data_IF_006439482957
#
_entry.id   IF_006439482957
#
_cell.length_a   1.000
_cell.length_b   1.000
_cell.length_c   1.000
_cell.angle_alpha   90.00
_cell.angle_beta   90.00
_cell.angle_gamma   90.00
#
_symmetry.space_group_name_H-M   'P 1'
#
loop_
_entity.id
_entity.type
_entity.pdbx_description
1 polymer ?
#
# COMPACT_ATOMS: atom_id res chain seq x y z
N UNK A 1 -15.08 -12.26 19.14
CA UNK A 1 -14.58 -12.54 17.81
C UNK A 1 -16.07 -12.92 16.78
N UNK A 2 -17.22 -12.67 17.26
CA UNK A 2 -18.41 -12.95 16.68
C UNK A 2 -18.42 -12.16 15.65
N UNK A 3 -17.80 -11.26 15.30
CA UNK A 3 -18.75 -10.52 14.20
C UNK A 3 -17.52 -10.52 12.61
N UNK A 4 -16.61 -11.56 12.51
CA UNK A 4 -15.62 -12.09 11.72
C UNK A 4 -16.15 -13.08 11.03
N UNK A 5 -16.56 -13.27 9.32
CA UNK A 5 -17.40 -14.39 8.73
C UNK A 5 -16.03 -14.78 7.54
N UNK A 6 -15.90 -15.96 7.48
CA UNK A 6 -15.26 -16.40 6.47
C UNK A 6 -15.94 -17.13 5.90
N UNK A 7 -15.81 -17.03 4.43
CA UNK A 7 -16.47 -17.43 3.08
C UNK A 7 -15.34 -18.33 2.15
N UNK A 8 -15.42 -19.49 1.65
CA UNK A 8 -14.37 -20.33 0.72
C UNK A 8 -15.16 -20.55 -0.05
N UNK A 9 -14.93 -20.50 -1.24
CA UNK A 9 -14.76 -20.97 -2.53
C UNK A 9 -14.82 -20.23 -3.89
N UNK A 10 -15.19 -20.06 -4.90
CA UNK A 10 -15.12 -19.17 -6.31
C UNK A 10 -16.27 -18.61 -7.03
N UNK A 11 -16.00 -17.45 -7.16
CA UNK A 11 -16.62 -16.00 -7.94
C UNK A 11 -17.74 -15.85 -6.89
N UNK A 12 -19.04 -16.67 -7.17
CA UNK A 12 -20.35 -16.36 -6.55
C UNK A 12 -21.08 -17.59 -6.00
N UNK A 13 -20.04 -18.78 -5.36
CA UNK A 13 -20.47 -20.12 -4.86
C UNK A 13 -19.46 -19.90 -3.48
N UNK A 14 -20.11 -19.51 -2.45
CA UNK A 14 -19.19 -19.39 -1.44
C UNK A 14 -20.27 -19.97 -0.27
N UNK A 15 -19.01 -21.15 0.76
CA UNK A 15 -19.73 -21.63 1.59
C UNK A 15 -19.21 -21.10 2.74
N UNK A 16 -19.98 -20.59 3.88
CA UNK A 16 -19.49 -20.47 5.50
C UNK A 16 -18.52 -21.31 6.05
N UNK A 17 -17.52 -20.89 6.10
CA UNK A 17 -16.35 -21.57 6.62
C UNK A 17 -16.10 -21.11 8.13
N UNK A 18 -16.74 -19.98 8.65
CA UNK A 18 -16.37 -19.47 9.85
C UNK A 18 -16.41 -20.40 11.26
N UNK A 19 -16.91 -21.31 11.46
CA UNK A 19 -16.38 -22.34 12.18
C UNK A 19 -15.31 -22.97 12.36
N UNK A 20 -14.95 -23.23 11.18
CA UNK A 20 -13.90 -24.50 10.56
C UNK A 20 -12.86 -23.12 10.90
N UNK A 21 -12.60 -21.61 10.70
CA UNK A 21 -11.61 -21.26 10.63
C UNK A 21 -11.16 -20.63 12.39
N UNK A 22 -12.57 -20.22 12.94
CA UNK A 22 -12.37 -19.90 13.80
C UNK A 22 -12.09 -20.75 15.55
N UNK A 23 -12.47 -22.29 15.09
CA UNK A 23 -11.60 -23.50 15.48
C UNK A 23 -10.09 -23.43 15.49
N UNK A 24 -9.58 -22.67 14.52
CA UNK A 24 -8.07 -22.60 14.45
C UNK A 24 -7.39 -21.27 14.99
N UNK A 25 -8.85 -20.43 15.57
CA UNK A 25 -8.25 -19.53 16.76
C UNK A 25 -7.51 -19.97 17.92
N UNK A 26 -6.64 -19.40 18.34
CA UNK A 26 -5.47 -19.37 19.66
C UNK A 26 -6.13 -18.69 20.68
N UNK A 27 -5.93 -18.68 22.11
CA UNK A 27 -6.50 -18.21 23.02
C UNK A 27 -6.83 -16.47 22.80
N UNK A 28 -5.63 -16.00 22.23
CA UNK A 28 -5.11 -14.27 22.12
C UNK A 28 -5.73 -13.81 20.70
N UNK A 29 -7.47 -14.20 20.08
CA UNK A 29 -8.25 -13.56 18.84
C UNK A 29 -7.18 -13.88 17.77
N UNK A 30 -6.05 -14.44 17.63
CA UNK A 30 -5.50 -14.52 16.49
C UNK A 30 -5.47 -15.60 15.55
N UNK A 31 -5.62 -15.33 14.56
CA UNK A 31 -6.41 -16.98 13.17
C UNK A 31 -4.74 -16.57 12.32
N UNK A 32 -4.59 -18.31 12.26
CA UNK A 32 -3.36 -18.08 11.28
C UNK A 32 -3.70 -19.36 10.51
N UNK A 33 -3.69 -18.79 9.41
CA UNK A 33 -3.78 -20.48 8.04
C UNK A 33 -2.61 -20.44 7.49
N UNK A 34 -1.97 -21.52 7.56
CA UNK A 34 -0.54 -21.70 6.52
C UNK A 34 -1.13 -22.69 5.42
N UNK A 35 -0.29 -21.91 4.55
CA UNK A 35 -0.44 -22.85 2.89
C UNK A 35 -0.67 -24.06 2.63
N UNK A 36 -0.20 -24.85 3.85
CA UNK A 36 -0.31 -26.71 4.17
C UNK A 36 -1.75 -27.05 4.91
N UNK A 37 -2.61 -25.70 5.44
CA UNK A 37 -4.04 -26.19 6.23
C UNK A 37 -4.89 -26.09 5.28
N UNK A 38 -4.85 -25.26 3.95
CA UNK A 38 -5.98 -25.29 2.96
C UNK A 38 -6.50 -26.72 2.68
N UNK A 39 -6.32 -27.42 2.68
CA UNK A 39 -6.12 -28.81 2.21
C UNK A 39 -6.79 -29.44 3.08
N UNK A 40 -6.30 -29.26 4.65
CA UNK A 40 -7.03 -30.46 5.46
C UNK A 40 -8.25 -29.16 6.21
N UNK A 41 -8.70 -28.08 5.48
CA UNK A 41 -9.55 -27.45 6.26
C UNK A 41 -10.61 -27.04 5.22
N UNK A 42 -10.43 -27.34 4.11
CA UNK A 42 -11.62 -26.87 3.48
C UNK A 42 -11.02 -27.84 1.99
N UNK A 43 -10.90 -29.20 2.25
CA UNK A 43 -10.94 -30.45 1.59
C UNK A 43 -12.48 -30.55 1.44
N UNK A 44 -13.74 -30.31 1.93
CA UNK A 44 -14.47 -30.62 1.89
C UNK A 44 -15.76 -29.51 0.98
N UNK A 45 -14.93 -28.45 0.24
CA UNK A 45 -15.64 -27.27 0.02
C UNK A 45 -15.38 -27.13 -1.16
N UNK A 46 -16.78 -27.06 -2.05
CA UNK A 46 -16.94 -26.84 -3.68
C UNK A 46 -15.78 -26.83 -4.72
N UNK A 47 -16.16 -27.67 -5.71
CA UNK A 47 -15.03 -28.32 -6.75
C UNK A 47 -14.88 -26.65 -7.46
N UNK A 48 -13.97 -26.42 -7.95
CA UNK A 48 -13.65 -25.14 -9.07
C UNK A 48 -12.14 -24.42 -9.19
N UNK A 49 -12.08 -23.96 -10.52
CA UNK A 49 -10.50 -23.34 -10.37
C UNK A 49 -11.02 -21.65 -9.66
N UNK A 50 -9.84 -21.32 -9.43
CA UNK A 50 -9.64 -20.16 -8.55
C UNK A 50 -10.30 -19.93 -7.43
N UNK A 51 -10.40 -21.17 -6.54
CA UNK A 51 -10.75 -20.50 -4.89
C UNK A 51 -10.07 -19.70 -4.09
N UNK A 52 -10.56 -18.59 -3.54
CA UNK A 52 -10.09 -17.57 -2.52
C UNK A 52 -10.86 -17.92 -1.26
N UNK A 53 -10.21 -17.16 0.48
CA UNK A 53 -10.34 -17.00 1.25
C UNK A 53 -10.99 -15.31 1.24
N UNK A 54 -12.74 -15.41 1.16
CA UNK A 54 -13.24 -13.71 1.26
C UNK A 54 -13.26 -13.42 3.21
N UNK A 55 -13.13 -12.84 3.73
CA UNK A 55 -12.69 -12.36 5.41
C UNK A 55 -13.76 -11.23 5.65
N UNK A 56 -14.93 -11.20 5.78
CA UNK A 56 -16.09 -10.41 6.04
C UNK A 56 -15.73 -9.81 7.45
N UNK A 57 -14.83 -8.53 7.41
CA UNK A 57 -14.48 -7.64 8.81
C UNK A 57 -15.58 -6.89 8.62
N UNK A 58 -16.56 -6.50 9.85
CA UNK A 58 -17.85 -6.07 10.22
C UNK A 58 -17.79 -4.60 10.35
N UNK A 59 -16.20 -4.03 10.71
CA UNK A 59 -15.97 -2.81 10.70
C UNK A 59 -16.44 -1.65 9.36
N UNK A 60 -17.13 -0.51 9.62
CA UNK A 60 -17.73 0.17 8.62
C UNK A 60 -16.90 0.63 7.51
N UNK A 61 -15.67 1.09 7.65
CA UNK A 61 -14.81 0.91 7.08
C UNK A 61 -13.89 0.01 6.26
N UNK A 62 -13.19 -1.29 6.56
CA UNK A 62 -12.65 -2.20 6.10
C UNK A 62 -13.17 -2.79 4.98
N UNK A 63 -14.61 -3.39 4.72
CA UNK A 63 -15.25 -4.16 3.82
C UNK A 63 -14.45 -5.99 3.69
N UNK A 64 -14.74 -6.37 2.58
CA UNK A 64 -14.12 -7.74 2.55
C UNK A 64 -12.92 -7.46 2.29
N UNK A 65 -11.99 -8.71 2.65
CA UNK A 65 -10.83 -8.78 2.33
C UNK A 65 -10.88 -10.23 1.50
N UNK A 66 -10.16 -10.46 0.38
CA UNK A 66 -10.16 -11.66 -0.48
C UNK A 66 -8.57 -11.82 -0.67
N UNK A 67 -8.56 -13.20 -0.33
CA UNK A 67 -7.20 -14.08 -0.17
C UNK A 67 -7.39 -15.10 -1.24
N UNK A 68 -5.90 -15.07 -1.62
CA UNK A 68 -5.38 -16.28 -3.00
C UNK A 68 -5.48 -17.20 -2.03
N UNK A 69 -6.04 -18.68 -2.81
CA UNK A 69 -6.15 -20.18 -2.40
C UNK A 69 -4.69 -20.29 -2.11
N UNK A 70 -4.26 -21.28 -1.12
CA UNK A 70 -3.19 -21.76 -0.31
C UNK A 70 -2.13 -20.11 0.08
N UNK A 71 -2.73 -18.55 -0.05
CA UNK A 71 -1.64 -17.47 0.64
C UNK A 71 -1.79 -17.91 2.17
N UNK A 72 -0.91 -17.95 2.39
CA UNK A 72 -0.62 -18.21 4.51
C UNK A 72 -0.92 -16.81 4.54
N UNK A 73 -1.86 -16.32 5.77
CA UNK A 73 -1.83 -15.29 6.72
C UNK A 73 -1.82 -15.23 7.95
N UNK A 74 -1.71 -14.11 8.85
CA UNK A 74 -2.16 -14.17 10.22
C UNK A 74 -2.94 -12.98 10.17
N UNK A 75 -4.01 -13.05 11.23
CA UNK A 75 -5.41 -12.15 11.39
C UNK A 75 -4.85 -12.41 12.73
N UNK A 76 -4.50 -11.26 13.37
CA UNK A 76 -4.72 -10.63 14.57
C UNK A 76 -6.14 -9.25 15.24
N UNK A 77 -6.74 -9.76 15.48
CA UNK A 77 -8.09 -8.75 15.77
C UNK A 77 -8.13 -7.93 17.07
N UNK A 78 -6.59 -8.17 17.73
CA UNK A 78 -6.53 -7.15 19.08
C UNK A 78 -5.58 -5.76 18.70
N UNK A 79 -5.45 -5.65 17.09
CA UNK A 79 -4.65 -4.63 16.65
C UNK A 79 -6.01 -3.24 15.95
N UNK A 80 -7.13 -3.72 16.28
CA UNK A 80 -8.25 -2.46 15.94
C UNK A 80 -8.19 -1.82 16.06
N UNK A 81 -7.44 -1.34 17.53
CA UNK A 81 -7.32 0.11 17.88
C UNK A 81 -5.93 0.90 17.91
N UNK A 82 -4.82 0.22 17.35
CA UNK A 82 -3.45 0.76 18.37
C UNK A 82 -3.27 1.45 16.70
N UNK A 83 -3.18 2.54 17.04
CA UNK A 83 -2.52 3.42 15.46
C UNK A 83 -0.66 3.23 16.18
N UNK A 84 0.25 2.85 14.99
CA UNK A 84 1.35 2.88 14.83
C UNK A 84 1.99 4.55 14.74
N UNK A 85 3.09 4.30 15.24
CA UNK A 85 3.76 5.75 14.84
C UNK A 85 3.79 5.41 13.56
N UNK A 86 3.68 6.58 12.63
CA UNK A 86 3.80 7.41 11.31
C UNK A 86 4.41 8.03 10.73
N UNK A 87 5.15 7.70 9.46
CA UNK A 87 6.51 8.33 8.93
C UNK A 87 5.81 8.99 7.80
N UNK A 88 5.79 10.02 7.33
CA UNK A 88 5.15 10.23 6.18
C UNK A 88 6.77 11.04 5.01
N UNK A 89 6.93 10.43 3.86
CA UNK A 89 7.94 10.60 3.07
C UNK A 89 7.19 11.21 1.80
N UNK A 90 7.26 12.32 1.56
CA UNK A 90 7.16 12.95 0.12
C UNK A 90 8.24 12.84 -0.57
N UNK A 91 8.18 13.03 -1.74
CA UNK A 91 9.64 13.09 -2.77
C UNK A 91 9.19 13.47 -3.73
N UNK A 92 10.10 14.76 -4.46
CA UNK A 92 9.89 15.35 -5.39
C UNK A 92 11.16 15.92 -6.10
N UNK A 93 10.90 15.81 -7.42
CA UNK A 93 12.53 16.18 -8.32
C UNK A 93 11.92 17.05 -9.30
N UNK A 94 12.41 18.27 -9.16
CA UNK A 94 11.68 19.81 -9.79
C UNK A 94 12.80 19.87 -11.04
N UNK A 95 13.54 18.89 -11.38
CA UNK A 95 14.12 18.86 -12.71
C UNK A 95 13.20 18.06 -14.15
N UNK A 96 12.30 17.41 -13.24
CA UNK A 96 11.24 17.12 -14.36
C UNK A 96 9.99 17.56 -14.56
N UNK A 97 9.55 18.35 -13.88
CA UNK A 97 7.97 19.10 -14.04
C UNK A 97 8.41 20.74 -14.16
N UNK A 98 7.81 21.73 -14.93
CA UNK A 98 8.03 23.31 -14.71
C UNK A 98 6.83 23.33 -14.10
N UNK A 99 5.73 22.63 -13.62
CA UNK A 99 4.83 22.71 -12.93
C UNK A 99 4.67 22.13 -11.06
N UNK A 100 6.29 21.91 -10.99
CA UNK A 100 6.54 21.25 -9.75
C UNK A 100 5.99 22.05 -8.44
N UNK A 101 5.69 23.24 -8.74
CA UNK A 101 5.34 23.88 -7.56
C UNK A 101 3.89 23.55 -6.89
N UNK A 102 2.78 24.08 -8.11
CA UNK A 102 1.69 23.80 -7.90
C UNK A 102 1.00 22.04 -7.70
N UNK A 103 2.10 21.15 -8.46
CA UNK A 103 1.50 19.99 -7.80
C UNK A 103 2.22 20.18 -6.46
N UNK A 104 3.45 19.95 -5.98
CA UNK A 104 3.82 20.09 -4.46
C UNK A 104 2.40 20.76 -3.60
N UNK A 105 1.99 22.16 -3.95
CA UNK A 105 1.56 22.78 -3.41
C UNK A 105 -0.08 21.75 -3.36
N UNK A 106 -0.24 21.43 -4.34
CA UNK A 106 -2.06 20.47 -4.30
C UNK A 106 -1.91 19.33 -3.33
N UNK A 107 -0.35 18.38 -3.89
CA UNK A 107 0.10 17.45 -2.82
C UNK A 107 -0.04 17.60 -1.22
N UNK A 108 0.42 18.42 -0.63
CA UNK A 108 0.73 18.49 0.55
C UNK A 108 -0.84 19.24 1.19
N UNK A 109 -1.56 19.85 0.49
CA UNK A 109 -3.03 20.71 0.87
C UNK A 109 -4.08 19.04 1.02
N UNK A 110 -4.05 18.45 0.25
CA UNK A 110 -4.47 17.56 0.12
C UNK A 110 -4.53 16.22 1.15
N UNK A 111 -2.48 16.53 1.38
CA UNK A 111 -2.07 15.44 2.73
C UNK A 111 -2.26 16.08 4.04
N UNK A 112 -2.46 17.01 4.06
CA UNK A 112 -3.31 17.93 5.23
C UNK A 112 -4.71 18.00 5.43
N UNK A 113 -5.15 17.92 4.07
CA UNK A 113 -6.79 17.96 4.66
C UNK A 113 -7.23 16.50 5.22
N UNK A 114 -6.48 15.06 4.82
CA UNK A 114 -6.79 13.86 5.19
C UNK A 114 -6.30 13.64 6.76
N UNK A 115 -5.88 15.11 7.10
CA UNK A 115 -5.54 14.87 8.82
C UNK A 115 -4.68 13.78 9.10
N UNK A 116 -3.95 13.12 8.23
CA UNK A 116 -2.68 12.17 8.30
C UNK A 116 -1.58 12.51 8.94
N UNK A 117 -1.51 14.22 8.43
CA UNK A 117 -0.16 15.16 9.35
C UNK A 117 0.00 15.44 10.88
N UNK A 118 -1.87 14.95 11.71
CA UNK A 118 -1.49 15.51 13.08
C UNK A 118 -1.14 14.29 13.52
N UNK A 119 -0.65 13.03 12.70
CA UNK A 119 -0.57 11.50 13.67
C UNK A 119 0.82 11.18 13.26
N UNK A 120 1.91 11.75 12.10
CA UNK A 120 2.81 11.55 11.96
C UNK A 120 3.76 12.83 10.93
N UNK A 121 5.05 12.78 10.84
CA UNK A 121 6.23 13.67 10.86
C UNK A 121 6.22 13.41 9.43
N UNK A 122 5.87 14.46 8.39
CA UNK A 122 6.48 14.88 7.23
C UNK A 122 7.61 14.98 6.70
N UNK A 123 8.02 14.51 6.45
CA UNK A 123 10.04 14.25 5.64
C UNK A 123 9.61 14.53 4.24
N UNK A 124 10.02 15.74 4.05
CA UNK A 124 10.24 15.88 2.13
C UNK A 124 11.93 16.09 1.56
N UNK A 125 11.72 14.93 0.72
CA UNK A 125 13.20 14.71 0.22
C UNK A 125 12.35 15.67 -1.60
N UNK A 126 13.82 16.72 -1.88
CA UNK A 126 13.67 17.54 -2.62
C UNK A 126 14.96 17.18 -4.01
N UNK A 127 14.69 16.97 -5.07
CA UNK A 127 16.02 17.40 -5.63
C UNK A 127 15.71 17.91 -6.43
N UNK A 128 16.68 19.29 -6.83
CA UNK A 128 16.60 20.56 -8.06
C UNK A 128 17.45 21.23 -7.82
N UNK A 129 16.66 22.48 -8.06
CA UNK A 129 17.33 23.45 -7.79
C UNK A 129 16.14 24.42 -7.21
N UNK A 130 16.57 25.84 -6.25
CA UNK A 130 15.67 26.50 -6.00
C UNK A 130 14.83 26.62 -4.49
N UNK A 131 16.11 25.78 -4.11
CA UNK A 131 15.62 25.21 -2.66
C UNK A 131 14.46 25.89 -1.68
N UNK A 132 14.71 27.58 -1.94
CA UNK A 132 14.85 28.63 -0.79
C UNK A 132 12.43 28.67 -0.93
N UNK A 133 12.04 28.45 -2.53
CA UNK A 133 11.00 28.57 -3.37
C UNK A 133 10.57 27.37 -2.43
N UNK A 134 11.34 25.85 -2.60
CA UNK A 134 10.43 24.50 -2.24
C UNK A 134 10.14 24.68 -0.78
N UNK A 135 11.40 25.14 -0.07
CA UNK A 135 11.13 25.19 1.61
C UNK A 135 9.77 26.40 1.73
N UNK A 136 9.68 27.47 1.31
CA UNK A 136 8.92 28.21 0.93
C UNK A 136 7.28 27.96 1.21
N UNK A 137 7.29 27.53 -0.20
CA UNK A 137 6.02 26.22 -0.05
C UNK A 137 5.44 25.49 0.38
N UNK A 138 6.91 24.52 1.30
CA UNK A 138 6.22 23.39 2.18
C UNK A 138 6.05 24.03 3.44
N UNK A 139 6.90 24.80 3.90
CA UNK A 139 6.88 25.98 5.53
C UNK A 139 5.16 26.38 5.41
N UNK A 140 4.89 27.21 4.15
CA UNK A 140 3.56 27.48 4.03
C UNK A 140 2.62 27.08 4.37
N UNK A 141 2.36 25.64 4.19
CA UNK A 141 1.36 24.52 3.89
C UNK A 141 1.73 23.73 5.58
N UNK A 142 2.62 23.51 5.86
CA UNK A 142 3.08 22.18 7.02
C UNK A 142 4.28 22.76 7.62
N UNK A 143 4.49 24.09 8.58
CA UNK A 143 5.94 24.55 9.17
C UNK A 143 6.41 23.27 9.76
N UNK A 144 6.04 22.45 10.65
CA UNK A 144 6.13 21.15 11.28
C UNK A 144 6.98 20.38 10.08
N UNK A 145 6.88 20.25 9.03
CA UNK A 145 7.78 19.12 8.11
C UNK A 145 9.15 19.27 7.97
N UNK A 146 9.65 18.45 7.77
CA UNK A 146 11.13 18.25 7.81
C UNK A 146 11.77 18.45 6.07
N UNK A 147 12.22 19.06 5.42
CA UNK A 147 13.04 18.91 4.02
C UNK A 147 14.28 19.20 4.40
N UNK A 148 14.26 18.36 2.72
CA UNK A 148 15.95 18.03 2.58
C UNK A 148 16.30 18.07 1.36
N UNK A 149 17.14 18.98 1.05
CA UNK A 149 17.13 19.41 -0.43
C UNK A 149 18.65 18.35 -1.03
N UNK A 150 19.00 18.57 -2.36
CA UNK A 150 19.41 17.79 -2.67
C UNK A 150 19.50 18.20 -4.76
N UNK A 151 21.02 18.59 -5.12
CA UNK A 151 21.03 19.18 -5.90
C UNK A 151 21.72 18.13 -7.17
N UNK A 152 21.47 16.89 -6.87
CA UNK A 152 21.90 15.96 -7.76
C UNK A 152 20.44 15.40 -8.54
N UNK A 153 20.22 14.95 -9.82
CA UNK A 153 19.16 14.52 -10.22
C UNK A 153 19.63 12.40 -10.26
N UNK A 154 19.47 12.11 -8.88
CA UNK A 154 19.42 10.71 -8.49
C UNK A 154 17.98 9.86 -8.65
N UNK A 155 17.49 10.58 -9.65
CA UNK A 155 15.57 9.72 -9.61
C UNK A 155 15.11 9.72 -7.89
N UNK A 156 14.58 8.83 -7.66
CA UNK A 156 13.91 8.73 -6.52
C UNK A 156 14.76 8.07 -5.13
N UNK A 157 16.37 8.09 -5.57
CA UNK A 157 16.96 8.00 -4.40
C UNK A 157 17.05 8.80 -2.80
N UNK A 158 17.07 10.06 -2.99
CA UNK A 158 16.71 10.23 -1.44
C UNK A 158 15.71 10.14 -1.28
N UNK A 159 14.16 10.01 -1.76
CA UNK A 159 13.30 9.20 -1.17
C UNK A 159 13.03 8.31 -0.52
N UNK A 160 13.79 7.45 -0.98
CA UNK A 160 14.04 5.94 -0.98
C UNK A 160 15.04 5.55 0.34
N UNK A 161 15.52 6.09 0.04
CA UNK A 161 17.28 6.54 0.98
C UNK A 161 16.21 6.50 2.23
N UNK A 162 15.72 8.06 2.68
CA UNK A 162 15.13 8.58 3.56
C UNK A 162 13.85 7.21 4.31
N UNK A 163 13.25 7.29 3.47
CA UNK A 163 12.11 5.62 4.32
C UNK A 163 13.09 4.14 4.80
N UNK A 164 14.25 4.19 3.93
CA UNK A 164 14.74 3.11 4.21
C UNK A 164 15.96 3.39 5.84
N UNK A 165 16.07 4.74 6.33
CA UNK A 165 16.61 5.53 6.93
C UNK A 165 15.93 5.32 8.00
N UNK A 166 14.28 5.66 7.92
CA UNK A 166 13.52 6.49 8.98
C UNK A 166 13.24 4.83 9.77
N UNK A 167 12.96 3.60 8.99
CA UNK A 167 12.76 2.29 9.32
C UNK A 167 14.02 1.63 10.17
N UNK A 168 15.16 1.79 9.74
CA UNK A 168 16.41 1.46 10.56
C UNK A 168 16.29 1.85 11.84
N UNK A 169 15.69 3.37 12.32
CA UNK A 169 15.83 4.24 13.97
C UNK A 169 14.50 3.69 14.47
N UNK A 170 13.29 3.34 13.73
CA UNK A 170 12.15 3.87 14.24
C UNK A 170 11.06 2.78 14.07
N UNK A 171 10.17 2.33 15.17
CA UNK A 171 8.67 1.25 15.11
C UNK A 171 7.60 2.15 14.22
N UNK A 172 7.24 1.31 13.71
CA UNK A 172 5.35 1.68 13.22
C UNK A 172 6.03 1.77 11.54
N UNK A 173 4.83 2.32 11.03
CA UNK A 173 5.03 2.62 9.61
C UNK A 173 5.82 3.35 9.05
N UNK A 174 5.62 3.58 7.70
CA UNK A 174 6.14 4.52 6.67
C UNK A 174 5.01 4.48 5.25
N UNK A 175 4.45 5.37 5.15
CA UNK A 175 3.99 6.17 3.78
C UNK A 175 5.29 7.08 3.35
N UNK A 176 5.05 6.16 1.65
CA UNK A 176 6.13 6.90 0.80
C UNK A 176 5.18 7.21 -0.59
N UNK A 177 5.21 8.58 -0.71
CA UNK A 177 4.63 8.70 -2.66
C UNK A 177 5.52 10.18 -2.94
N UNK A 178 5.26 10.25 -3.96
CA UNK A 178 5.79 11.33 -4.97
C UNK A 178 5.49 11.93 -6.04
N UNK A 179 5.96 12.98 -6.57
CA UNK A 179 5.59 13.94 -7.52
C UNK A 179 6.31 13.76 -8.83
N UNK A 180 7.12 12.22 -8.83
CA UNK A 180 7.89 12.23 -10.07
C UNK A 180 7.00 12.13 -11.25
N UNK A 181 6.93 12.15 -12.17
CA UNK A 181 5.98 12.15 -13.23
C UNK A 181 4.86 11.26 -13.39
N UNK A 182 3.68 10.88 -12.77
CA UNK A 182 2.86 10.92 -13.79
C UNK A 182 2.42 11.46 -14.91
N UNK A 183 3.45 12.17 -15.22
CA UNK A 183 3.51 13.14 -16.51
C UNK A 183 3.91 12.78 -17.53
N UNK A 184 3.78 12.17 -18.31
CA UNK A 184 3.66 11.97 -19.81
C UNK A 184 2.78 13.00 -19.98
N UNK A 185 1.85 13.70 -19.67
CA UNK A 185 0.83 14.75 -20.23
C UNK A 185 1.94 16.04 -19.88
N UNK A 186 3.04 16.80 -20.50
CA UNK A 186 3.07 17.95 -20.60
C UNK A 186 2.11 18.94 -20.53
N UNK A 187 1.20 18.59 -20.48
CA UNK A 187 -0.51 19.46 -20.86
C UNK A 187 -1.06 19.71 -19.46
N UNK A 188 -0.69 18.91 -18.39
CA UNK A 188 -1.60 19.15 -17.33
C UNK A 188 -0.86 19.20 -16.15
N UNK A 189 -0.99 19.83 -15.43
CA UNK A 189 -0.50 20.12 -13.78
C UNK A 189 -0.36 18.92 -12.84
N UNK A 190 -1.32 17.53 -13.28
CA UNK A 190 -1.24 17.13 -12.72
C UNK A 190 -2.54 15.83 -13.18
N UNK A 191 -1.50 14.66 -13.02
CA UNK A 191 -2.26 13.37 -13.33
C UNK A 191 -3.61 12.90 -12.92
N UNK A 192 -4.67 12.64 -14.04
CA UNK A 192 -5.94 12.66 -13.51
C UNK A 192 -6.15 10.76 -12.64
N UNK A 193 -5.35 10.15 -13.21
CA UNK A 193 -5.00 8.53 -12.27
C UNK A 193 -4.43 8.25 -10.95
N UNK A 194 -3.33 9.64 -10.86
CA UNK A 194 -3.17 9.85 -9.52
C UNK A 194 -4.12 10.51 -8.37
N UNK A 195 -4.81 11.68 -8.84
CA UNK A 195 -5.88 12.16 -8.67
C UNK A 195 -7.38 11.60 -8.23
N UNK A 196 -7.41 10.62 -9.15
CA UNK A 196 -8.55 9.88 -8.96
C UNK A 196 -8.43 8.31 -8.17
N UNK A 197 -7.04 7.79 -8.02
CA UNK A 197 -6.65 6.58 -8.21
C UNK A 197 -5.98 6.33 -6.42
N UNK A 198 -4.80 6.67 -6.95
CA UNK A 198 -3.32 6.52 -6.36
C UNK A 198 -3.99 7.16 -4.55
N UNK A 199 -3.71 8.79 -4.99
CA UNK A 199 -3.92 9.45 -4.26
C UNK A 199 -4.98 9.08 -2.71
N UNK A 200 -6.81 8.76 -3.19
CA UNK A 200 -7.84 8.40 -2.54
C UNK A 200 -7.39 6.95 -2.06
N UNK A 201 -7.19 6.09 -2.58
CA UNK A 201 -6.62 4.87 -2.37
C UNK A 201 -5.82 4.57 -1.31
N UNK A 202 -4.60 4.95 -2.20
CA UNK A 202 -3.72 4.51 -0.70
C UNK A 202 -3.84 5.79 0.00
N UNK A 203 -3.89 7.41 0.39
CA UNK A 203 -3.51 7.97 1.25
C UNK A 203 -4.71 8.58 2.00
N UNK A 204 -5.95 9.06 1.12
CA UNK A 204 -6.78 9.98 1.67
C UNK A 204 -7.60 8.62 2.97
N UNK A 205 -7.62 7.22 2.36
CA UNK A 205 -7.98 6.02 3.49
C UNK A 205 -6.60 5.84 4.38
N UNK A 206 -5.99 6.72 4.83
CA UNK A 206 -4.78 5.93 5.92
C UNK A 206 -5.18 5.19 6.85
N UNK A 207 -6.38 5.44 7.67
CA UNK A 207 -7.40 4.66 8.38
C UNK A 207 -7.16 3.76 7.96
N UNK A 208 -7.75 2.95 7.21
CA UNK A 208 -8.51 2.08 6.75
C UNK A 208 -7.41 0.98 6.63
N UNK A 209 -6.53 1.75 5.51
CA UNK A 209 -5.24 0.79 5.18
C UNK A 209 -3.75 0.67 6.31
N UNK A 210 -4.17 1.42 7.51
CA UNK A 210 -3.03 0.80 8.24
C UNK A 210 -3.68 -0.15 9.29
N UNK A 211 -4.86 0.29 9.59
CA UNK A 211 -5.87 -0.80 10.41
C UNK A 211 -5.47 -2.34 9.70
N UNK A 212 -5.59 -2.29 8.39
CA UNK A 212 -5.98 -3.57 7.40
C UNK A 212 -4.32 -4.14 8.10
N UNK A 213 -3.36 -3.16 7.48
CA UNK A 213 -1.64 -3.79 7.74
C UNK A 213 -1.27 -4.41 9.36
N UNK A 214 -2.45 -3.66 10.31
CA UNK A 214 -2.10 -3.85 11.76
C UNK A 214 -2.24 -5.13 11.85
N UNK A 215 -4.13 -5.35 11.56
CA UNK A 215 -5.09 -6.83 11.45
C UNK A 215 -4.05 -8.01 10.90
N UNK A 216 -4.16 -7.69 10.13
CA UNK A 216 -3.25 -8.99 8.95
C UNK A 216 -1.43 -8.64 8.94
N UNK A 217 -1.30 -9.51 10.10
CA UNK A 217 0.51 -9.35 10.70
C UNK A 217 1.37 -9.96 9.42
N UNK A 218 0.92 -10.66 8.44
CA UNK A 218 1.20 -11.38 7.64
C UNK A 218 1.55 -10.14 6.37
N UNK A 219 1.02 -9.48 6.47
CA UNK A 219 1.07 -8.29 5.46
C UNK A 219 2.14 -6.77 5.86
N UNK A 220 2.93 -6.51 5.37
CA UNK A 220 4.43 -5.88 5.48
C UNK A 220 4.38 -4.51 4.55
N UNK A 221 4.01 -4.84 3.66
CA UNK A 221 3.46 -3.51 2.48
C UNK A 221 2.58 -3.69 1.95
N UNK A 222 1.29 -2.31 1.73
CA UNK A 222 0.11 -2.07 1.36
C UNK A 222 0.43 -0.56 -0.06
N UNK A 223 -0.48 -0.85 -1.57
CA UNK A 223 -0.47 -0.37 -2.50
C UNK A 223 -1.35 -0.37 -3.72
N UNK A 224 -1.67 0.41 -4.65
CA UNK A 224 -2.26 -0.27 -5.84
C UNK A 224 -2.92 -1.65 -5.72
N UNK A 225 -1.33 -2.30 -6.17
CA UNK A 225 -1.15 -3.38 -6.37
C UNK A 225 0.20 -3.89 -6.24
N UNK A 226 0.38 -4.92 -6.40
CA UNK A 226 1.38 -5.93 -6.21
C UNK A 226 1.93 -5.87 -7.64
N UNK A 227 3.58 -5.91 -8.02
CA UNK A 227 3.61 -6.29 -9.39
C UNK A 227 4.95 -7.51 -8.97
N UNK A 228 5.05 -8.54 -9.75
CA UNK A 228 5.95 -9.45 -9.72
C UNK A 228 6.56 -10.40 -8.10
N UNK A 229 7.73 -9.77 -8.28
CA UNK A 229 8.94 -10.19 -6.81
C UNK A 229 8.25 -9.51 -5.57
N UNK A 230 6.90 -8.92 -5.53
CA UNK A 230 6.11 -7.89 -4.61
C UNK A 230 6.83 -6.55 -4.38
N UNK A 231 6.73 -6.05 -5.67
CA UNK A 231 7.12 -4.82 -5.45
C UNK A 231 5.53 -3.95 -5.50
N UNK A 232 5.63 -2.43 -5.28
CA UNK A 232 3.92 -1.74 -4.85
C UNK A 232 4.24 -0.77 -6.29
N UNK A 233 3.51 -1.14 -7.18
CA UNK A 233 2.96 -0.20 -8.63
C UNK A 233 3.29 1.73 -8.05
N UNK A 234 3.27 2.00 -9.18
CA UNK A 234 3.53 3.47 -9.01
C UNK A 234 4.78 4.10 -7.62
N UNK A 235 4.86 2.98 -6.79
CA UNK A 235 5.63 3.96 -5.44
C UNK A 235 4.75 4.31 -4.56
N UNK A 236 3.42 4.48 -4.70
CA UNK A 236 2.74 4.51 -3.85
C UNK A 236 2.08 3.88 -2.62
N UNK A 237 3.50 3.66 -1.74
CA UNK A 237 3.56 2.65 -0.35
C UNK A 237 3.11 2.85 0.76
N UNK A 238 2.35 1.95 1.55
CA UNK A 238 2.54 1.88 2.82
C UNK A 238 3.68 0.61 3.44
N UNK A 239 4.54 0.88 4.17
CA UNK A 239 5.56 -0.45 4.17
C UNK A 239 5.27 -0.48 6.23
N UNK A 240 5.98 -1.32 7.03
CA UNK A 240 6.33 -1.44 8.32
C UNK A 240 7.69 -1.53 8.26
N UNK A 241 8.00 -0.36 9.24
CA UNK A 241 9.49 -0.34 9.63
C UNK A 241 9.92 -1.75 9.97
N UNK A 242 9.55 -2.65 10.82
CA UNK A 242 9.69 -4.16 10.67
C UNK A 242 10.34 -4.54 9.66
N UNK A 243 9.47 -4.57 8.37
CA UNK A 243 10.05 -5.16 7.16
C UNK A 243 11.22 -4.34 6.85
N UNK A 244 10.58 -3.16 6.69
CA UNK A 244 11.75 -2.19 5.40
C UNK A 244 13.53 -2.53 6.38
N UNK A 245 13.45 -2.48 7.61
CA UNK A 245 15.06 -3.13 8.19
C UNK A 245 15.76 -4.40 7.96
N UNK A 246 15.04 -5.00 6.83
CA UNK A 246 15.43 -6.12 6.25
C UNK A 246 15.56 -6.40 4.43
N UNK A 247 15.23 -4.94 4.26
CA UNK A 247 15.00 -4.90 3.09
C UNK A 247 16.97 -3.62 2.82
N UNK A 248 17.42 -4.45 1.37
CA UNK A 248 18.66 -4.38 1.13
C UNK A 248 18.59 -1.78 1.44
N UNK A 249 19.78 -1.76 1.92
CA UNK A 249 20.23 -0.33 1.71
C UNK A 249 19.91 0.03 0.09
N UNK A 250 19.25 1.33 -0.30
CA UNK A 250 19.26 1.71 -1.85
C UNK A 250 20.51 1.88 -2.01
N UNK A 251 20.91 2.07 -3.32
CA UNK A 251 22.35 3.23 -4.16
C UNK A 251 21.81 3.64 -5.07
N UNK A 252 22.88 4.32 -4.74
CA UNK A 252 22.41 5.21 -6.54
C UNK A 252 22.94 4.49 -7.59
N UNK A 253 22.11 4.25 -8.51
CA UNK A 253 22.10 3.60 -9.80
C UNK A 253 21.47 4.61 -10.95
N UNK A 254 21.61 4.79 -11.66
CA UNK A 254 21.41 4.72 -13.24
C UNK A 254 19.83 4.23 -14.06
N UNK A 255 19.77 2.89 -13.60
CA UNK A 255 18.31 2.22 -13.61
C UNK A 255 17.37 2.57 -12.34
N UNK A 256 16.43 3.65 -13.48
CA UNK A 256 15.16 3.99 -12.97
C UNK A 256 14.46 2.70 -12.12
N UNK A 257 14.07 2.45 -12.74
CA UNK A 257 13.55 1.17 -12.32
C UNK A 257 13.86 0.38 -10.65
N UNK A 258 15.23 0.54 -10.79
CA UNK A 258 15.76 0.03 -9.31
C UNK A 258 14.75 0.58 -7.84
N UNK A 259 14.14 1.57 -8.47
CA UNK A 259 13.29 2.50 -7.20
C UNK A 259 12.03 1.80 -7.01
N UNK A 260 11.54 1.18 -8.34
CA UNK A 260 10.00 1.04 -8.04
C UNK A 260 10.31 -0.76 -6.80
N UNK A 261 11.53 -1.88 -8.14
CA UNK A 261 11.79 -2.81 -7.40
C UNK A 261 12.56 -3.11 -5.79
N UNK A 262 12.79 -1.71 -5.72
CA UNK A 262 13.72 -1.97 -4.22
C UNK A 262 13.32 -2.37 -3.27
N UNK A 263 11.77 -1.97 -2.71
CA UNK A 263 11.14 -2.63 -1.43
C UNK A 263 11.18 -4.02 -1.54
N UNK A 264 11.27 -4.89 -3.09
CA UNK A 264 11.10 -6.39 -2.80
C UNK A 264 12.14 -6.56 -2.63
N UNK A 265 13.49 -6.12 -2.56
CA UNK A 265 15.03 -6.69 -2.32
C UNK A 265 15.29 -6.83 -0.85
N UNK A 266 14.67 -7.81 -0.62
CA UNK A 266 15.51 -8.70 1.06
C UNK A 266 17.22 -9.00 1.00
N UNK A 267 17.61 -8.72 2.02
CA UNK A 267 18.95 -8.98 2.71
C UNK A 267 19.20 -10.63 2.41
N UNK A 268 20.23 -11.14 1.47
CA UNK A 268 20.34 -12.51 1.21
C UNK A 268 20.32 -13.66 2.17
N UNK A 269 20.34 -13.46 3.38
CA UNK A 269 20.05 -14.40 4.85
C UNK A 269 18.79 -14.15 5.13
N UNK A 270 17.97 -13.94 4.65
CA UNK A 270 16.42 -14.09 4.59
C UNK A 270 15.54 -15.28 3.70
N UNK A 271 15.14 -16.52 4.74
CA UNK A 271 14.75 -17.78 3.70
C UNK A 271 14.10 -17.82 2.51
N UNK A 272 14.23 -17.98 1.22
CA UNK A 272 13.86 -18.28 0.21
C UNK A 272 12.05 -18.62 0.00
N UNK A 273 11.51 -18.88 0.90
CA UNK A 273 9.94 -19.58 1.34
C UNK A 273 9.00 -18.01 1.47
N UNK A 274 9.43 -16.83 1.41
CA UNK A 274 8.43 -15.54 1.24
C UNK A 274 8.29 -15.74 -0.11
N UNK A 275 7.10 -16.66 -0.88
CA UNK A 275 6.32 -16.65 -1.93
C UNK A 275 6.23 -15.19 -2.20
N UNK A 276 6.55 -14.32 -3.65
CA UNK A 276 6.62 -12.96 -3.80
C UNK A 276 5.22 -12.34 -3.62
N UNK A 277 4.93 -11.28 -3.20
CA UNK A 277 3.80 -11.29 -3.15
C UNK A 277 2.81 -11.36 -2.18
N UNK A 278 3.02 -12.51 -1.10
CA UNK A 278 2.02 -12.64 -0.27
C UNK A 278 2.21 -11.89 1.48
N UNK A 279 3.45 -11.13 1.14
CA UNK A 279 3.36 -10.06 2.02
C UNK A 279 2.85 -8.73 1.54
N UNK A 280 2.21 -8.48 0.44
CA UNK A 280 1.54 -7.11 0.30
C UNK A 280 0.18 -7.33 0.20
N UNK A 281 -0.06 -6.28 0.40
CA UNK A 281 -2.28 -5.89 0.01
C UNK A 281 -2.37 -4.82 -1.12
N UNK A 282 -2.68 -5.26 -1.77
CA UNK A 282 -3.04 -4.70 -3.04
C UNK A 282 -5.05 -3.92 -2.61
N UNK A 283 -4.78 -2.94 -2.59
CA UNK A 283 -5.76 -2.03 -2.88
C UNK A 283 -7.14 -2.16 -3.73
N UNK A 284 -6.34 -2.18 -5.05
CA UNK A 284 -7.16 -2.86 -5.80
C UNK A 284 -7.45 -4.37 -6.54
N UNK A 285 -8.78 -4.92 -6.28
CA UNK A 285 -8.47 -6.13 -6.70
C UNK A 285 -9.75 -6.61 -7.74
N UNK A 286 -10.20 -7.36 -7.91
CA UNK A 286 -11.05 -8.46 -9.11
C UNK A 286 -10.70 -9.94 -8.99
N UNK A 287 -12.00 -10.50 -8.64
CA UNK A 287 -12.27 -11.44 -7.88
C UNK A 287 -11.95 -12.41 -9.50
N UNK A 288 -12.73 -12.35 -10.74
CA UNK A 288 -13.34 -12.42 -12.65
C UNK A 288 -11.66 -12.12 -12.61
N UNK A 289 -10.82 -11.67 -12.24
CA UNK A 289 -9.53 -11.13 -12.74
C UNK A 289 -8.22 -12.25 -12.18
N UNK A 290 -8.69 -13.36 -11.22
CA UNK A 290 -8.13 -13.65 -10.38
C UNK A 290 -6.88 -12.94 -9.90
N UNK A 291 -7.17 -12.12 -9.08
CA UNK A 291 -6.53 -10.78 -8.65
C UNK A 291 -6.76 -10.17 -7.09
N UNK A 292 -6.48 -10.68 -6.13
CA UNK A 292 -6.80 -10.57 -4.71
C UNK A 292 -6.15 -9.38 -3.83
N UNK A 293 -6.53 -9.05 -3.15
CA UNK A 293 -5.85 -8.24 -1.56
C UNK A 293 -4.97 -8.92 -1.34
N UNK A 294 -4.83 -10.14 -1.04
CA UNK A 294 -3.53 -10.97 -0.31
C UNK A 294 -3.38 -12.16 -1.24
N UNK A 295 -1.81 -12.17 -2.01
CA UNK A 295 -1.44 -13.29 -2.27
C UNK A 295 -1.58 -13.77 -4.20
N UNK A 296 -1.88 -12.23 -4.40
CA UNK A 296 -1.84 -12.26 -6.13
C UNK A 296 -1.07 -10.96 -6.72
N UNK A 297 -0.35 -10.97 -7.71
CA UNK A 297 0.73 -9.97 -8.27
C UNK A 297 -0.09 -9.73 -9.80
N UNK A 298 0.08 -8.37 -9.99
CA UNK A 298 -0.77 -8.02 -11.49
C UNK A 298 0.63 -7.42 -12.40
N UNK A 299 0.16 -7.51 -13.66
CA UNK A 299 1.32 -6.53 -14.69
C UNK A 299 -0.12 -5.29 -14.39
N UNK A 300 1.25 -3.81 -15.56
CA UNK A 300 0.08 -3.12 -15.08
C UNK A 300 -0.76 -3.15 -16.11
N UNK A 301 -0.72 -3.80 -17.36
CA UNK A 301 -2.08 -3.57 -17.95
C UNK A 301 -3.17 -4.08 -17.51
N UNK A 302 -3.08 -5.17 -16.37
CA UNK A 302 -4.55 -5.54 -15.85
C UNK A 302 -4.87 -4.26 -14.86
N UNK A 303 -3.95 -3.86 -14.30
CA UNK A 303 -4.16 -2.60 -13.31
C UNK A 303 -5.45 -2.04 -14.04
N UNK A 304 -4.27 -1.32 -15.23
CA UNK A 304 -5.21 -0.34 -15.55
C UNK A 304 -6.87 -0.60 -16.50
N UNK A 305 -6.62 -1.70 -16.77
CA UNK A 305 -7.81 -2.50 -17.09
C UNK A 305 -9.35 -2.15 -15.72
N UNK A 306 -8.60 -2.80 -14.93
CA UNK A 306 -9.46 -2.09 -13.69
C UNK A 306 -9.72 -1.11 -13.30
N UNK A 307 -8.78 -0.31 -13.15
CA UNK A 307 -8.69 1.44 -12.90
C UNK A 307 -9.78 2.27 -13.94
N UNK A 308 -9.97 1.72 -15.38
CA UNK A 308 -10.55 1.90 -16.28
C UNK A 308 -12.23 1.49 -16.34
N UNK A 309 -12.23 0.24 -15.98
CA UNK A 309 -13.61 0.21 -15.49
C UNK A 309 -14.22 0.48 -14.57
N UNK A 310 -13.61 0.77 -13.15
CA UNK A 310 -13.85 1.78 -11.81
C UNK A 310 -14.52 3.28 -12.65
N UNK A 311 -13.77 3.68 -13.44
CA UNK A 311 -14.08 4.89 -13.85
C UNK A 311 -15.62 5.23 -14.99
N UNK A 312 -15.92 3.82 -15.01
CA UNK A 312 -17.45 3.68 -15.48
C UNK A 312 -18.81 3.52 -14.45
N UNK A 313 -17.94 2.87 -13.46
CA UNK A 313 -19.02 2.59 -12.08
C UNK A 313 -18.83 4.08 -11.65
N UNK A 314 -18.03 4.93 -10.95
CA UNK A 314 -17.88 6.05 -10.46
C UNK A 314 -18.53 7.29 -10.99
N UNK A 315 -18.94 7.21 -12.22
CA UNK A 315 -20.31 7.94 -13.03
C UNK A 315 -21.44 8.03 -12.25
N UNK A 316 -21.76 7.21 -11.59
CA UNK A 316 -22.89 6.74 -10.81
C UNK A 316 -22.90 7.25 -9.70
N UNK A 317 -21.98 6.94 -8.39
CA UNK A 317 -22.20 7.31 -7.16
C UNK A 317 -20.80 7.64 -6.72
N UNK A 318 -20.53 9.49 -6.61
CA UNK A 318 -20.28 10.47 -5.60
C UNK A 318 -21.76 10.50 -4.15
N UNK A 319 -20.82 9.56 -3.35
CA UNK A 319 -21.49 9.43 -1.90
C UNK A 319 -20.66 10.22 -1.16
N UNK A 320 -20.63 11.54 -0.97
CA UNK A 320 -20.11 12.45 0.22
C UNK A 320 -21.20 13.60 0.04
N UNK A 321 -22.27 13.30 0.86
CA UNK A 321 -22.79 14.45 1.38
C UNK A 321 -22.72 14.55 3.03
N UNK A 322 -22.24 15.92 3.07
CA UNK A 322 -22.13 16.11 4.58
C UNK A 322 -20.28 16.81 4.69
#
# INVERSE_FOLDING_TARGET
MDRINFYYGAQNQYEDVTDVVKKRCCMDNIIGIHKNDYKNLFCNYSAGDHKHLKVNIPYQHIGPVYIKNETSFTLNLNHFNTMPPIHIVYFINTFISPYYENLMRTHLEELIATGLCKYGTLYVEACGSDFAKIKKIVYSVLPTARVTCHSENNHEYFGIRKVWQLAQKNAGVVLYFHSKGISKLHLTPRNPYESRYLFPLVIKQWRRNISLMMMFESINKLGISAGGLGWIWMNYMWAKCSYLRKVERPIITERRHYYEDWISRKLSNIAPNDTPGYDCFSLVYSVKNNLYHIGSTSSPKELFSILKKRKNVDKVRYWYKN
#
